data_IF_989297558173
#
_entry.id   IF_989297558173
#
_cell.length_a   1.000
_cell.length_b   1.000
_cell.length_c   1.000
_cell.angle_alpha   90.00
_cell.angle_beta   90.00
_cell.angle_gamma   90.00
#
_symmetry.space_group_name_H-M   'P 1'
#
loop_
_entity.id
_entity.type
_entity.pdbx_description
1 polymer ?
#
# COMPACT_ATOMS: atom_id res chain seq x y z
N UNK A 1 -31.09 3.30 -15.78
CA UNK A 1 -30.41 2.15 -15.48
C UNK A 1 -30.92 1.75 -14.42
N UNK A 2 -30.70 0.10 -14.32
CA UNK A 2 -31.18 -0.48 -13.06
C UNK A 2 -30.27 -0.72 -11.98
N UNK A 3 -29.24 0.58 -11.63
CA UNK A 3 -28.90 0.93 -10.66
C UNK A 3 -28.21 2.39 -10.63
N UNK A 4 -28.64 2.97 -9.25
CA UNK A 4 -28.13 4.28 -9.16
C UNK A 4 -26.38 4.19 -9.35
N UNK A 5 -26.01 5.40 -9.92
CA UNK A 5 -24.40 5.30 -9.58
C UNK A 5 -24.04 5.88 -8.49
N UNK A 6 -23.44 4.84 -7.62
CA UNK A 6 -22.77 5.60 -6.40
C UNK A 6 -21.56 6.38 -6.57
N UNK A 7 -21.93 7.83 -7.41
CA UNK A 7 -21.21 8.96 -7.46
C UNK A 7 -21.20 9.39 -5.98
N UNK A 8 -20.31 10.09 -4.90
CA UNK A 8 -20.51 10.49 -3.99
C UNK A 8 -21.17 11.58 -4.59
N UNK A 9 -22.58 12.15 -3.89
CA UNK A 9 -23.00 12.73 -3.81
C UNK A 9 -22.35 14.61 -3.51
N UNK A 10 -21.38 14.53 -2.77
CA UNK A 10 -20.73 15.76 -2.41
C UNK A 10 -19.31 16.05 -2.94
N UNK A 11 -19.24 17.06 -3.46
CA UNK A 11 -18.14 17.75 -3.96
C UNK A 11 -16.46 17.41 -3.36
N UNK A 12 -17.02 17.20 -2.14
CA UNK A 12 -15.53 17.18 -1.22
C UNK A 12 -14.43 16.00 -1.00
N UNK A 13 -15.72 14.73 -1.53
CA UNK A 13 -15.18 13.37 -1.31
C UNK A 13 -13.90 13.50 -2.15
N UNK A 14 -14.17 13.49 -3.43
CA UNK A 14 -13.06 13.99 -4.70
C UNK A 14 -11.60 14.39 -4.12
N UNK A 15 -11.27 15.58 -3.85
CA UNK A 15 -9.80 15.99 -3.14
C UNK A 15 -9.85 14.68 -1.96
N UNK A 16 -10.61 14.26 -1.04
CA UNK A 16 -9.82 13.53 -0.51
C UNK A 16 -10.06 12.35 -0.76
N UNK A 17 -10.20 11.32 -1.47
CA UNK A 17 -9.75 10.22 -2.34
C UNK A 17 -8.68 10.50 -3.40
N UNK A 18 -8.73 11.85 -4.18
CA UNK A 18 -6.94 11.86 -4.51
C UNK A 18 -6.05 12.16 -3.88
N UNK A 19 -6.31 12.39 -2.15
CA UNK A 19 -5.25 12.62 -1.37
C UNK A 19 -5.29 11.29 -0.48
N UNK A 20 -5.83 10.08 -0.46
CA UNK A 20 -5.57 8.77 -0.19
C UNK A 20 -5.10 8.00 -1.33
N UNK A 21 -5.49 8.72 -2.73
CA UNK A 21 -4.73 7.78 -3.62
C UNK A 21 -3.03 8.04 -4.05
N UNK A 22 -2.64 9.48 -3.78
CA UNK A 22 -1.59 10.01 -3.65
C UNK A 22 -0.65 9.05 -2.50
N UNK A 23 -0.89 8.92 -1.39
CA UNK A 23 -0.73 8.41 -0.56
C UNK A 23 -0.48 6.99 -0.86
N UNK A 24 -1.55 6.29 -1.23
CA UNK A 24 -1.40 4.97 -1.68
C UNK A 24 -0.11 4.53 -2.78
N UNK A 25 -0.34 5.96 -3.82
CA UNK A 25 1.24 5.55 -4.91
C UNK A 25 2.18 5.45 -3.90
N UNK A 26 2.80 6.49 -2.62
CA UNK A 26 3.88 6.54 -2.30
C UNK A 26 4.09 5.34 -1.61
N UNK A 27 3.05 4.64 -1.16
CA UNK A 27 3.10 3.34 -0.08
C UNK A 27 3.40 2.08 -1.61
N UNK A 28 2.77 1.91 -2.50
CA UNK A 28 3.29 1.21 -3.42
C UNK A 28 4.41 1.39 -4.23
N UNK A 29 5.15 2.91 -3.87
CA UNK A 29 6.31 2.78 -4.65
C UNK A 29 7.36 2.34 -3.49
N UNK A 30 7.39 2.44 -1.79
CA UNK A 30 7.68 2.48 -1.66
C UNK A 30 8.27 0.63 -1.04
N UNK A 31 7.01 -0.01 -1.38
CA UNK A 31 7.24 -1.90 -1.56
C UNK A 31 8.13 -1.91 -2.17
N UNK A 32 7.62 -1.53 -3.44
CA UNK A 32 8.25 -1.89 -4.98
C UNK A 32 9.81 -1.14 -4.84
N UNK A 33 10.19 -0.56 -4.10
CA UNK A 33 11.45 0.30 -3.55
C UNK A 33 11.98 -0.85 -3.07
N UNK A 34 11.67 -1.30 -1.57
CA UNK A 34 12.19 -2.43 -1.05
C UNK A 34 12.26 -4.05 -1.69
N UNK A 35 11.41 -4.22 -2.52
CA UNK A 35 11.70 -5.59 -3.22
C UNK A 35 12.82 -4.92 -4.27
N UNK A 36 13.01 -3.75 -5.07
CA UNK A 36 13.82 -4.06 -6.02
C UNK A 36 15.06 -3.80 -5.05
N UNK A 37 15.66 -3.22 -4.02
CA UNK A 37 16.89 -3.33 -3.15
C UNK A 37 17.02 -5.13 -2.95
N UNK A 38 16.16 -5.76 -2.88
CA UNK A 38 16.27 -6.82 -2.58
C UNK A 38 17.33 -8.22 -3.36
N UNK A 39 17.05 -7.30 -4.18
CA UNK A 39 17.53 -7.87 -6.00
C UNK A 39 19.24 -7.91 -5.58
N UNK A 40 19.74 -7.21 -4.57
CA UNK A 40 21.24 -6.64 -4.18
C UNK A 40 21.97 -7.81 -3.17
N UNK A 41 20.92 -8.99 -2.56
CA UNK A 41 21.40 -9.97 -2.00
C UNK A 41 20.76 -11.29 -2.41
N UNK A 42 19.75 -11.27 -2.92
CA UNK A 42 18.71 -12.21 -3.49
C UNK A 42 19.41 -12.59 -4.70
N UNK A 43 19.71 -14.45 -5.05
CA UNK A 43 20.13 -14.61 -6.25
C UNK A 43 18.85 -14.36 -7.46
N UNK A 44 17.33 -14.56 -6.87
CA UNK A 44 16.26 -14.42 -7.47
C UNK A 44 15.47 -13.06 -6.94
N UNK A 45 15.72 -12.25 -7.85
CA UNK A 45 14.95 -10.91 -7.64
C UNK A 45 13.43 -10.79 -8.47
N UNK A 46 13.66 -12.28 -9.11
CA UNK A 46 11.72 -12.08 -9.89
C UNK A 46 10.84 -12.64 -8.94
N UNK A 47 11.62 -13.80 -8.19
CA UNK A 47 10.68 -14.41 -6.73
C UNK A 47 10.19 -13.63 -5.95
N UNK A 48 11.25 -12.40 -5.54
CA UNK A 48 10.64 -11.45 -4.54
C UNK A 48 9.68 -10.08 -5.02
N UNK A 49 10.05 -9.98 -6.37
CA UNK A 49 8.97 -9.64 -7.09
C UNK A 49 7.32 -10.06 -7.15
N UNK A 50 7.28 -11.31 -7.80
CA UNK A 50 5.94 -12.38 -7.49
C UNK A 50 5.35 -12.34 -6.32
N UNK A 51 6.53 -12.34 -5.27
CA UNK A 51 5.43 -12.60 -4.19
C UNK A 51 4.99 -11.29 -3.44
N UNK A 52 5.60 -10.02 -3.89
CA UNK A 52 4.44 -8.93 -3.58
C UNK A 52 3.73 -8.40 -4.50
N UNK A 53 3.60 -9.03 -5.56
CA UNK A 53 2.49 -9.00 -6.30
C UNK A 53 1.34 -9.72 -6.18
N UNK A 54 1.45 -11.27 -5.52
CA UNK A 54 0.65 -11.75 -5.06
C UNK A 54 0.18 -11.28 -3.70
N UNK A 55 0.73 -10.97 -2.84
CA UNK A 55 0.55 -10.24 -1.73
C UNK A 55 -0.42 -8.87 -1.31
N UNK A 56 -0.16 -8.21 -2.85
CA UNK A 56 -1.01 -6.78 -2.93
C UNK A 56 -1.89 -7.31 -3.62
N UNK A 57 -2.11 -8.38 -4.85
CA UNK A 57 -3.55 -8.99 -5.22
C UNK A 57 -4.06 -9.22 -3.90
N UNK A 58 -3.81 -9.82 -2.88
CA UNK A 58 -4.94 -10.37 -1.78
C UNK A 58 -5.16 -9.52 -1.00
N UNK A 59 -3.60 -9.10 -0.50
CA UNK A 59 -4.63 -7.84 0.78
C UNK A 59 -4.28 -5.90 0.68
N UNK A 60 -4.95 -5.93 -0.67
CA UNK A 60 -5.07 -4.85 -1.29
C UNK A 60 -6.93 -4.59 -1.38
N UNK A 61 -7.32 -5.82 -1.07
CA UNK A 61 -9.07 -5.45 -1.08
C UNK A 61 -9.33 -5.98 -2.91
N UNK A 62 -8.37 -6.03 -3.60
CA UNK A 62 -8.42 -6.41 -4.99
C UNK A 62 -9.34 -7.46 -5.50
N UNK A 63 -8.90 -8.81 -4.65
CA UNK A 63 -9.67 -10.31 -5.37
C UNK A 63 -11.01 -10.29 -4.54
N UNK A 64 -10.59 -9.91 -2.97
CA UNK A 64 -12.17 -9.70 -2.16
C UNK A 64 -11.82 -8.48 -1.18
N UNK A 65 -13.12 -7.71 -1.20
CA UNK A 65 -12.87 -6.74 0.00
C UNK A 65 -12.46 -7.21 1.13
N UNK A 66 -11.74 -6.40 1.95
CA UNK A 66 -10.88 -6.76 3.25
C UNK A 66 -12.12 -6.64 4.62
N UNK A 67 -12.96 -5.90 4.64
CA UNK A 67 -14.00 -6.55 5.14
C UNK A 67 -14.66 -7.73 5.45
N UNK A 68 -14.45 -8.38 4.29
CA UNK A 68 -15.35 -9.25 4.44
C UNK A 68 -14.09 -11.13 4.79
N UNK A 69 -12.80 -10.34 5.06
CA UNK A 69 -12.09 -11.49 5.80
C UNK A 69 -12.76 -11.94 7.14
N UNK A 70 -12.83 -13.03 7.53
CA UNK A 70 -13.10 -13.57 8.82
C UNK A 70 -12.05 -13.39 9.66
N UNK A 71 -12.43 -13.03 10.94
CA UNK A 71 -11.31 -13.40 12.08
C UNK A 71 -9.94 -12.66 11.98
N UNK A 72 -9.11 -13.31 12.48
CA UNK A 72 -7.79 -13.03 12.52
C UNK A 72 -7.03 -12.40 11.22
N UNK A 73 -7.25 -13.45 10.35
CA UNK A 73 -6.69 -12.99 9.03
C UNK A 73 -7.15 -11.29 8.55
N UNK A 74 -8.68 -11.09 8.87
CA UNK A 74 -9.19 -9.97 8.07
C UNK A 74 -8.64 -8.68 9.05
N UNK A 75 -8.43 -9.22 10.26
CA UNK A 75 -7.32 -8.08 11.39
C UNK A 75 -6.13 -7.62 10.73
N UNK A 76 -5.55 -8.69 11.04
CA UNK A 76 -4.01 -8.59 9.86
C UNK A 76 -3.76 -8.12 8.54
N UNK A 77 -4.83 -8.56 7.99
CA UNK A 77 -5.15 -7.82 6.41
C UNK A 77 -5.33 -6.48 6.23
N UNK A 78 -6.22 -6.17 7.45
CA UNK A 78 -6.49 -4.19 7.09
C UNK A 78 -5.26 -3.80 7.59
N UNK A 79 -4.48 -3.60 8.52
CA UNK A 79 -2.93 -3.35 9.47
C UNK A 79 -1.91 -3.53 8.39
N UNK A 80 -1.67 -4.26 7.50
CA UNK A 80 -0.66 -4.62 6.32
C UNK A 80 -0.97 -3.28 5.51
N UNK A 81 0.53 -3.09 4.91
CA UNK A 81 0.53 -1.77 3.99
C UNK A 81 0.31 -1.72 2.61
N UNK A 82 -0.44 -3.15 2.12
CA UNK A 82 -1.13 -3.14 0.91
C UNK A 82 -2.42 -2.61 0.70
N UNK A 83 -3.26 -2.87 2.39
CA UNK A 83 -4.61 -2.15 2.37
C UNK A 83 -4.10 -0.63 1.92
N UNK A 84 -3.62 0.48 2.08
CA UNK A 84 -3.12 1.42 1.73
C UNK A 84 -3.54 1.69 -0.26
N UNK A 85 -3.28 0.60 -0.65
CA UNK A 85 -3.01 0.52 -2.05
C UNK A 85 -4.73 0.99 -3.10
N UNK A 86 -5.59 -0.03 -2.15
CA UNK A 86 -6.68 0.15 -2.89
C UNK A 86 -7.88 0.00 -1.83
N UNK A 87 -8.01 -0.47 -0.91
CA UNK A 87 -9.26 -0.58 -0.12
C UNK A 87 -9.71 0.60 0.83
N UNK A 88 -7.83 1.02 0.79
CA UNK A 88 -8.76 2.82 1.92
C UNK A 88 -9.31 3.59 0.93
N UNK A 89 -8.52 3.89 -0.17
CA UNK A 89 -9.14 4.77 -1.31
C UNK A 89 -10.48 4.36 -1.70
N UNK A 90 -10.41 3.13 -1.69
CA UNK A 90 -11.89 2.84 -2.18
C UNK A 90 -13.35 3.28 -1.50
N UNK A 91 -12.93 2.84 -0.11
CA UNK A 91 -13.65 3.06 1.03
C UNK A 91 -13.96 4.83 1.62
N UNK A 92 -12.39 5.73 0.82
CA UNK A 92 -12.99 7.21 0.98
C UNK A 92 -13.23 7.82 0.20
N UNK A 93 -13.72 7.14 -1.50
CA UNK A 93 -14.64 7.07 -2.45
C UNK A 93 -15.86 6.84 -1.88
N UNK A 94 -16.19 6.14 -1.37
CA UNK A 94 -17.16 5.58 -0.83
C UNK A 94 -18.12 6.33 0.27
N UNK A 95 -17.26 7.35 0.83
CA UNK A 95 -17.58 7.92 1.74
C UNK A 95 -17.47 7.05 3.07
N UNK A 96 -17.32 6.03 3.54
CA UNK A 96 -16.88 5.29 4.34
C UNK A 96 -16.28 6.07 5.84
N UNK A 97 -15.51 6.99 5.57
CA UNK A 97 -14.39 7.27 6.63
C UNK A 97 -14.65 8.59 6.46
N UNK A 98 -15.73 9.06 7.96
CA UNK A 98 -15.84 10.87 7.64
C UNK A 98 -15.29 11.39 9.41
N UNK A 99 -15.02 12.49 9.19
CA UNK A 99 -14.35 13.43 9.93
C UNK A 99 -13.11 13.28 10.33
N UNK A 100 -13.07 12.52 11.38
CA UNK A 100 -11.34 12.02 12.21
C UNK A 100 -11.15 10.71 11.59
N UNK A 101 -11.95 10.13 11.30
CA UNK A 101 -11.67 8.53 10.60
C UNK A 101 -10.87 8.55 9.71
N UNK A 102 -11.39 9.72 8.49
CA UNK A 102 -10.74 9.94 7.86
C UNK A 102 -9.17 10.47 7.85
N UNK A 103 -9.08 11.19 9.13
CA UNK A 103 -7.68 11.53 9.05
C UNK A 103 -6.48 10.40 9.74
N UNK A 104 -7.20 9.35 10.73
CA UNK A 104 -6.92 8.02 11.04
C UNK A 104 -5.80 7.53 10.01
N UNK A 105 -7.00 7.53 8.54
CA UNK A 105 -6.86 6.32 7.42
C UNK A 105 -5.46 7.25 6.66
N UNK A 106 -5.47 8.34 6.37
CA UNK A 106 -4.36 9.40 6.01
C UNK A 106 -3.31 9.14 6.85
N UNK A 107 -3.19 9.27 8.09
CA UNK A 107 -2.06 8.65 9.08
C UNK A 107 -1.68 7.53 9.02
N UNK A 108 -2.26 6.52 8.76
CA UNK A 108 -2.25 5.07 8.66
C UNK A 108 -1.37 4.91 7.53
N UNK A 109 -1.77 5.85 5.88
CA UNK A 109 -1.17 5.43 5.19
C UNK A 109 0.02 6.04 4.98
N UNK A 110 0.14 7.45 5.56
CA UNK A 110 1.28 8.25 5.52
C UNK A 110 2.46 7.38 6.59
N UNK A 111 1.95 7.00 7.58
CA UNK A 111 2.50 5.98 8.88
C UNK A 111 3.75 4.94 7.78
N UNK A 112 2.66 4.00 7.39
CA UNK A 112 3.22 2.85 6.18
C UNK A 112 4.32 3.75 5.48
N UNK A 113 3.87 5.19 4.78
CA UNK A 113 4.98 5.41 3.70
C UNK A 113 5.87 6.00 4.24
N UNK A 114 6.35 6.31 5.33
CA UNK A 114 7.04 7.16 6.00
C UNK A 114 8.33 5.54 6.69
N UNK A 115 7.46 4.45 7.12
CA UNK A 115 8.12 3.45 7.57
C UNK A 115 8.61 2.95 6.73
N UNK A 116 8.36 2.30 5.31
CA UNK A 116 8.65 1.49 4.44
C UNK A 116 10.16 2.44 3.61
N UNK A 117 9.86 4.04 3.81
CA UNK A 117 10.89 5.09 3.00
C UNK A 117 12.27 4.48 3.75
N UNK A 118 11.80 4.81 5.13
CA UNK A 118 13.00 4.87 5.65
C UNK A 118 13.63 3.50 5.94
N UNK A 119 12.71 2.01 6.23
CA UNK A 119 13.52 1.03 5.70
C UNK A 119 14.30 1.06 4.39
N UNK A 120 13.73 1.41 3.36
CA UNK A 120 14.20 1.31 2.37
C UNK A 120 16.04 2.44 2.28
N UNK A 121 16.04 3.35 2.60
CA UNK A 121 17.20 4.51 2.99
C UNK A 121 17.55 3.51 3.48
N UNK A 122 17.62 3.18 4.71
CA UNK A 122 18.70 1.81 5.58
C UNK A 122 19.42 1.02 4.77
N UNK A 123 18.59 0.02 3.95
CA UNK A 123 18.82 -0.77 3.01
C UNK A 123 19.38 -0.15 1.98
N UNK A 124 19.15 1.02 1.35
CA UNK A 124 19.83 1.39 0.00
C UNK A 124 21.82 2.00 1.08
N UNK A 125 21.66 2.40 2.25
CA UNK A 125 23.44 2.56 2.87
C UNK A 125 24.09 1.50 2.86
N UNK A 126 23.07 0.03 3.28
CA UNK A 126 24.32 -1.32 3.28
C UNK A 126 24.44 -1.87 1.81
N UNK A 127 23.44 -1.36 1.01
CA UNK A 127 23.45 -2.07 -0.66
C UNK A 127 24.50 -1.61 -0.91
N UNK A 128 25.15 -0.33 -1.09
CA UNK A 128 26.32 0.29 -1.78
C UNK A 128 27.40 -0.12 -1.08
N UNK A 129 27.16 -0.58 0.25
CA UNK A 129 28.90 -1.58 0.48
C UNK A 129 28.75 -2.50 -0.36
N UNK A 130 28.37 -3.58 -0.58
CA UNK A 130 27.94 -4.89 -1.20
C UNK A 130 28.19 -4.58 -2.52
N UNK A 131 28.47 -3.52 -3.75
CA UNK A 131 28.61 -3.20 -4.91
C UNK A 131 30.10 -3.57 -5.38
N UNK A 132 30.88 -3.10 -4.48
CA UNK A 132 32.07 -3.05 -4.01
C UNK A 132 32.71 -4.17 -4.52
N UNK A 133 32.15 -5.37 -4.34
CA UNK A 133 32.61 -6.49 -4.35
C UNK A 133 32.08 -7.63 -5.57
N UNK A 134 31.67 -6.76 -6.46
CA UNK A 134 30.89 -7.20 -7.85
C UNK A 134 31.34 -7.18 -8.74
N UNK A 135 32.49 -5.53 -8.83
CA UNK A 135 32.97 -5.18 -9.64
C UNK A 135 34.65 -5.16 -8.78
N UNK A 136 35.14 -6.26 -10.03
CA UNK A 136 36.33 -6.91 -9.79
C UNK A 136 37.44 -5.54 -9.38
#
# INVERSE_FOLDING_TARGET
>A
LAFDLALPGSAWIWPAFLLSVLLGIVVSFAVRFLVALSAFWLLDGAGATQMAWLLGLFFSGMLLPLPLFPGLLGEVARMLPWSSLLQIPADVFLGKYTGWELMEAYAFQGAWAVALLLAGRLLQGVATRRVVVQGG
#
